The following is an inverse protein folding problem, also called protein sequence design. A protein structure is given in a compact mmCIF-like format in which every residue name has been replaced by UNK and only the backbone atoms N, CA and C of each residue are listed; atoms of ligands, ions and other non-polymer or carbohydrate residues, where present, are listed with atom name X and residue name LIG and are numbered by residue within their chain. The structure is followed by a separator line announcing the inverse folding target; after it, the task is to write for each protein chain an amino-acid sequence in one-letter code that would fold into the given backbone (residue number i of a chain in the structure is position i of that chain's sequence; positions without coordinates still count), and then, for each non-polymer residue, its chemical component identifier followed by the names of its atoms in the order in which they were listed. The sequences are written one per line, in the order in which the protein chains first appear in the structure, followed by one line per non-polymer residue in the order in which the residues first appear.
data_IF_674236452032
#
_entry.id   IF_674236452032
#
_cell.length_a   1.000
_cell.length_b   1.000
_cell.length_c   1.000
_cell.angle_alpha   90.00
_cell.angle_beta   90.00
_cell.angle_gamma   90.00
#
_symmetry.space_group_name_H-M   'P 1'
#
loop_
_entity.id
_entity.type
_entity.pdbx_description
1 polymer ?
#
# COMPACT_ATOMS: atom_id res chain seq x y z
N UNK A 1 10.94 18.52 -3.59
CA UNK A 1 12.64 17.54 -4.02
C UNK A 1 12.24 16.13 -4.28
N UNK A 2 12.61 15.60 -5.34
CA UNK A 2 12.43 14.00 -5.33
C UNK A 2 13.37 13.31 -4.37
N UNK A 3 12.87 12.36 -3.61
CA UNK A 3 13.65 11.85 -2.70
C UNK A 3 14.35 10.49 -3.54
N UNK A 4 15.80 10.76 -3.66
CA UNK A 4 16.58 9.81 -4.74
C UNK A 4 16.61 8.29 -4.79
N UNK A 5 15.79 8.29 -3.50
CA UNK A 5 15.83 6.38 -2.98
C UNK A 5 14.44 5.76 -2.79
N UNK A 6 12.65 6.45 -2.81
CA UNK A 6 12.10 5.82 -2.73
C UNK A 6 11.45 5.61 -4.23
N UNK A 7 11.42 4.50 -4.79
CA UNK A 7 10.55 4.20 -5.27
C UNK A 7 8.88 4.04 -5.28
N UNK A 8 8.27 4.44 -6.68
CA UNK A 8 6.84 4.37 -6.39
C UNK A 8 6.30 3.24 -6.12
N UNK A 9 7.01 1.77 -6.46
CA UNK A 9 6.72 0.65 -5.85
C UNK A 9 6.60 0.22 -4.15
N UNK A 10 8.12 0.92 -3.74
CA UNK A 10 8.41 1.07 -2.59
C UNK A 10 7.33 1.70 -1.45
N UNK A 11 7.23 2.78 -1.94
CA UNK A 11 6.24 3.65 -1.39
C UNK A 11 4.75 2.77 -1.34
N UNK A 12 4.32 2.46 -2.48
CA UNK A 12 2.90 1.93 -2.92
C UNK A 12 2.88 0.55 -1.96
N UNK A 13 4.23 -0.54 -1.63
CA UNK A 13 4.27 -1.84 -0.62
C UNK A 13 4.41 -1.25 0.42
N UNK A 14 4.59 -0.16 1.27
CA UNK A 14 5.10 0.43 2.32
C UNK A 14 3.49 1.01 3.15
N UNK A 15 3.06 1.65 1.64
CA UNK A 15 1.52 1.84 1.83
C UNK A 15 0.62 0.99 2.17
N UNK A 16 0.49 -0.27 1.02
CA UNK A 16 -0.49 -1.45 1.23
C UNK A 16 -0.24 -2.08 2.69
N UNK A 17 0.82 -2.57 2.88
CA UNK A 17 1.18 -3.03 4.51
C UNK A 17 0.17 -2.10 5.46
N UNK A 18 0.63 -0.74 5.43
CA UNK A 18 0.35 -0.06 6.58
C UNK A 18 -1.38 0.04 6.60
N UNK A 19 -2.07 -0.05 5.53
CA UNK A 19 -3.62 0.37 5.23
C UNK A 19 -3.96 -1.26 5.62
N UNK A 20 -3.22 -2.29 5.29
CA UNK A 20 -3.82 -3.64 6.40
C UNK A 20 -3.55 -3.57 7.69
N UNK A 21 -2.48 -2.93 7.82
CA UNK A 21 -2.17 -3.04 10.07
C UNK A 21 -3.51 -1.67 9.99
N UNK A 22 -3.44 -0.74 9.42
CA UNK A 22 -5.07 0.19 10.23
C UNK A 22 -6.03 -0.40 9.62
N UNK A 23 -5.98 -0.92 8.69
CA UNK A 23 -7.72 -1.66 8.53
C UNK A 23 -7.55 -2.72 9.62
N UNK A 24 -6.84 -3.64 10.32
CA UNK A 24 -7.08 -4.28 11.09
C UNK A 24 -6.86 -3.76 12.48
N UNK A 25 -6.27 -2.82 13.06
CA UNK A 25 -6.30 -1.91 14.18
C UNK A 25 -7.58 -1.73 14.52
N UNK A 26 -8.68 -0.66 13.41
CA UNK A 26 -9.92 -0.36 13.63
C UNK A 26 -11.09 -1.30 13.67
N UNK A 27 -10.63 -2.29 13.38
CA UNK A 27 -11.13 -4.03 13.20
C UNK A 27 -11.10 -4.36 14.90
N UNK A 28 -9.80 -4.08 15.19
CA UNK A 28 -10.03 -4.76 16.60
C UNK A 28 -10.79 -3.98 17.82
N UNK A 29 -10.62 -2.59 17.42
CA UNK A 29 -11.17 -1.24 18.13
C UNK A 29 -12.72 -1.55 18.07
N UNK A 30 -13.15 -1.77 17.33
CA UNK A 30 -14.91 -1.85 16.94
C UNK A 30 -15.36 -3.13 16.76
N UNK A 31 -14.97 -4.38 16.72
CA UNK A 31 -14.94 -5.50 16.69
C UNK A 31 -14.72 -6.55 18.32
N UNK A 32 -13.95 -5.56 19.65
CA UNK A 32 -13.51 -6.15 20.42
C UNK A 32 -13.00 -7.64 20.50
N UNK A 33 -12.65 -7.84 19.66
CA UNK A 33 -11.48 -9.31 19.24
C UNK A 33 -10.68 -9.47 18.97
N UNK A 34 -9.87 -9.84 20.08
CA UNK A 34 -7.94 -9.96 20.20
C UNK A 34 -7.87 -10.78 18.59
N UNK A 35 -8.52 -12.08 18.70
CA UNK A 35 -8.20 -12.99 17.76
C UNK A 35 -8.27 -12.59 16.40
N UNK A 36 -8.38 -11.38 15.98
CA UNK A 36 -8.37 -10.83 14.40
C UNK A 36 -7.26 -10.47 14.45
N UNK A 37 -6.14 -10.10 15.26
CA UNK A 37 -4.52 -10.36 14.81
C UNK A 37 -3.90 -11.29 14.50
N UNK A 38 -4.65 -12.57 14.40
CA UNK A 38 -4.20 -13.70 13.49
C UNK A 38 -4.37 -13.80 12.43
N UNK A 39 -5.38 -12.60 11.82
CA UNK A 39 -5.23 -12.21 10.57
C UNK A 39 -3.83 -11.47 9.69
N UNK A 40 -3.02 -10.94 10.97
CA UNK A 40 -2.06 -10.00 11.02
C UNK A 40 -0.83 -10.46 9.82
N UNK A 41 -0.65 -11.75 9.20
CA UNK A 41 1.10 -12.44 8.75
C UNK A 41 -0.31 -12.35 6.99
N UNK A 42 -1.50 -12.56 7.27
CA UNK A 42 -1.77 -13.05 5.49
C UNK A 42 -2.20 -11.37 5.52
N UNK A 43 -2.65 -10.67 6.22
CA UNK A 43 -2.87 -9.18 5.87
C UNK A 43 -1.24 -8.58 5.35
N UNK A 44 -0.12 -9.36 5.79
CA UNK A 44 1.07 -8.18 5.21
C UNK A 44 1.09 -8.90 4.07
N UNK A 45 1.02 -10.10 3.64
CA UNK A 45 1.42 -10.75 2.39
C UNK A 45 0.47 -9.93 1.24
N UNK A 46 -0.59 -10.12 1.67
CA UNK A 46 -1.98 -9.19 0.77
C UNK A 46 -1.58 -7.86 0.62
N UNK A 47 -0.80 -7.46 1.62
CA UNK A 47 -1.13 -5.81 1.61
C UNK A 47 0.23 -5.66 1.03
N UNK A 48 1.66 -6.80 0.85
CA UNK A 48 3.06 -6.71 0.14
C UNK A 48 2.07 -6.88 -1.42
N UNK A 49 1.82 -7.86 -1.62
CA UNK A 49 1.04 -8.34 -3.03
C UNK A 49 0.36 -6.91 -3.73
N UNK A 50 -0.61 -6.53 -3.14
CA UNK A 50 -1.47 -5.40 -3.51
C UNK A 50 -0.68 -4.12 -3.91
N UNK A 51 0.03 -4.08 -3.14
CA UNK A 51 1.05 -2.51 -3.21
C UNK A 51 2.02 -2.84 -3.94
N UNK A 52 2.83 -4.35 -4.24
CA UNK A 52 3.13 -4.26 -5.37
C UNK A 52 2.83 -3.95 -6.82
N UNK A 53 1.35 -4.43 -7.12
CA UNK A 53 0.78 -4.33 -7.96
C UNK A 53 0.19 -2.78 -8.31
N UNK A 54 -0.41 -1.91 -7.24
CA UNK A 54 -0.26 -0.84 -7.44
C UNK A 54 1.00 0.43 -7.82
N UNK A 55 1.89 -0.58 -7.00
CA UNK A 55 3.27 0.15 -7.33
C UNK A 55 3.89 0.44 -9.09
N UNK A 56 3.45 -0.71 -9.63
CA UNK A 56 3.75 -1.18 -10.57
C UNK A 56 2.83 -0.02 -11.62
N UNK A 57 1.41 -0.78 -11.52
CA UNK A 57 0.53 0.16 -12.13
C UNK A 57 0.79 1.65 -11.72
N UNK A 58 1.24 2.10 -10.97
CA UNK A 58 1.61 4.00 -10.62
C UNK A 58 2.63 4.02 -11.90
N UNK A 59 3.91 2.95 -11.47
CA UNK A 59 5.11 3.25 -12.52
C UNK A 59 4.43 3.50 -14.21
N UNK A 60 4.14 2.51 -14.06
CA UNK A 60 3.39 2.80 -15.60
C UNK A 60 2.42 4.09 -16.01
N UNK A 61 1.45 4.47 -15.30
CA UNK A 61 0.59 5.57 -15.12
C UNK A 61 1.42 7.09 -15.07
N UNK A 62 2.53 6.83 -14.53
CA UNK A 62 3.13 8.32 -14.11
C UNK A 62 3.87 9.36 -15.16
N UNK A 63 4.39 8.25 -16.00
CA UNK A 63 4.84 8.83 -17.08
C UNK A 63 4.02 8.94 -18.06
N UNK A 64 2.62 8.51 -18.24
CA UNK A 64 1.86 8.76 -19.33
C UNK A 64 0.91 9.49 -19.17
N UNK A 65 0.76 10.36 -18.02
CA UNK A 65 -0.21 11.63 -17.08
C UNK A 65 0.29 12.30 -17.64
N UNK A 66 1.46 12.47 -17.16
CA UNK A 66 2.97 13.60 -17.60
C UNK A 66 2.99 13.93 -19.12
N UNK A 67 3.13 12.97 -19.86
CA UNK A 67 3.00 13.53 -21.30
C UNK A 67 1.34 13.93 -21.89
N UNK A 68 0.46 13.83 -21.25
CA UNK A 68 -0.91 13.70 -21.64
C UNK A 68 -1.04 15.41 -21.21
N UNK A 69 -0.41 15.71 -20.09
CA UNK A 69 -0.87 16.97 -19.96
C UNK A 69 0.56 17.98 -19.24
N UNK A 70 1.14 18.47 -19.93
CA UNK A 70 3.12 19.06 -20.00
C UNK A 70 2.26 20.46 -19.59
N UNK A 71 2.07 20.92 -18.24
CA UNK A 71 1.51 21.94 -17.51
C UNK A 71 3.11 22.31 -17.08
#
# INVERSE_FOLDING_TARGET
KKVKGFSVVGVSILGGVLHNVGQLCVAMAVVENIRLAYYFPVLLIGGMITGLLIGVASAQIIPRIHKADPA
#
